data_IF_900800579352
#
_entry.id   IF_900800579352
#
_cell.length_a   1.000
_cell.length_b   1.000
_cell.length_c   1.000
_cell.angle_alpha   90.00
_cell.angle_beta   90.00
_cell.angle_gamma   90.00
#
_symmetry.space_group_name_H-M   'P 1'
#
loop_
_entity.id
_entity.type
_entity.pdbx_description
1 polymer ?
#
# COMPACT_ATOMS: atom_id res chain seq x y z
N UNK A 1 -22.70 -8.00 -5.34
CA UNK A 1 -22.09 -7.50 -5.06
C UNK A 1 -20.32 -7.71 -5.61
N UNK A 2 -19.91 -7.06 -5.96
CA UNK A 2 -18.21 -7.40 -6.50
C UNK A 2 -17.18 -6.77 -5.55
N UNK A 3 -17.19 -7.40 -4.65
CA UNK A 3 -15.80 -7.57 -3.32
C UNK A 3 -15.11 -8.10 -3.05
N UNK A 4 -13.63 -7.57 -3.28
CA UNK A 4 -12.09 -8.64 -3.47
C UNK A 4 -11.38 -7.89 -2.56
N UNK A 5 -10.66 -9.04 -2.60
CA UNK A 5 -9.38 -8.90 -1.02
C UNK A 5 -8.25 -8.34 -2.32
N UNK A 6 -7.55 -6.54 -1.84
CA UNK A 6 -6.34 -6.60 -2.44
C UNK A 6 -5.08 -6.53 -1.57
N UNK A 7 -4.10 -6.34 -2.03
CA UNK A 7 -2.66 -5.82 -1.49
C UNK A 7 -3.02 -4.00 -1.74
N UNK A 8 -2.47 -3.80 -0.25
CA UNK A 8 -2.30 -2.38 0.34
C UNK A 8 -1.11 -1.94 -0.65
N UNK A 9 -0.06 -2.47 -0.24
CA UNK A 9 0.92 -2.41 -1.31
C UNK A 9 0.93 -3.54 -2.13
N UNK A 10 0.75 -3.12 -3.57
CA UNK A 10 0.83 -4.11 -4.92
C UNK A 10 2.03 -4.77 -5.34
N UNK A 11 2.01 -6.36 -4.92
CA UNK A 11 2.72 -6.86 -5.32
C UNK A 11 3.59 -7.09 -6.05
N UNK A 12 3.79 -6.50 -7.02
CA UNK A 12 4.26 -6.10 -8.46
C UNK A 12 5.47 -4.55 -8.11
N UNK A 13 4.43 -3.41 -7.16
CA UNK A 13 5.28 -2.63 -6.42
C UNK A 13 6.36 -3.42 -5.28
N UNK A 14 5.96 -3.84 -4.57
CA UNK A 14 6.50 -4.29 -3.05
C UNK A 14 7.95 -4.91 -3.91
N UNK A 15 7.93 -5.53 -5.29
CA UNK A 15 9.20 -6.39 -5.59
C UNK A 15 10.13 -5.42 -6.48
N UNK A 16 9.52 -4.42 -6.99
CA UNK A 16 10.53 -3.18 -7.43
C UNK A 16 10.93 -2.45 -6.47
N UNK A 17 10.15 -2.46 -5.24
CA UNK A 17 10.71 -1.87 -3.99
C UNK A 17 11.59 -2.38 -3.27
N UNK A 18 12.24 -3.65 -2.95
CA UNK A 18 13.06 -3.99 -2.17
C UNK A 18 12.37 -5.90 -1.78
N UNK A 19 11.25 -6.41 -2.50
CA UNK A 19 10.51 -7.44 -2.23
C UNK A 19 11.71 -8.79 -2.56
N UNK A 20 12.37 -8.18 -3.85
CA UNK A 20 13.52 -9.20 -5.02
C UNK A 20 14.67 -9.88 -3.63
N UNK A 21 14.86 -9.05 -2.59
CA UNK A 21 15.93 -8.89 -1.86
C UNK A 21 15.20 -10.12 -0.50
N UNK A 22 13.80 -10.27 -0.56
CA UNK A 22 13.05 -11.25 0.82
C UNK A 22 13.45 -12.70 0.40
N UNK A 23 13.80 -13.59 1.61
CA UNK A 23 13.26 -14.84 0.81
C UNK A 23 12.10 -15.17 0.52
N UNK A 24 12.04 -16.80 -0.20
CA UNK A 24 10.74 -16.80 -0.72
C UNK A 24 9.52 -16.82 0.46
N UNK A 25 9.92 -17.28 2.00
CA UNK A 25 9.11 -17.63 2.99
C UNK A 25 8.67 -16.18 3.41
N UNK A 26 9.63 -15.08 3.40
CA UNK A 26 9.25 -13.89 3.73
C UNK A 26 8.77 -13.19 2.94
N UNK A 27 8.68 -13.50 1.36
CA UNK A 27 7.34 -13.24 0.07
C UNK A 27 6.21 -13.46 0.38
N UNK A 28 6.38 -14.86 0.64
CA UNK A 28 4.70 -15.60 1.25
C UNK A 28 3.90 -14.90 2.31
N UNK A 29 4.86 -13.98 3.75
CA UNK A 29 4.19 -13.80 4.58
C UNK A 29 3.89 -12.34 4.21
N UNK A 30 4.53 -11.48 3.23
CA UNK A 30 3.74 -10.32 2.94
C UNK A 30 2.77 -10.47 1.88
N UNK A 31 2.68 -10.99 1.13
CA UNK A 31 1.37 -11.52 0.59
C UNK A 31 0.02 -12.08 1.03
N UNK A 32 0.57 -12.62 2.18
CA UNK A 32 -1.19 -13.51 3.19
C UNK A 32 -0.95 -12.33 4.42
N UNK A 33 -0.23 -11.18 4.61
CA UNK A 33 -0.27 -10.87 5.88
C UNK A 33 -1.66 -9.78 5.78
N UNK A 34 -2.44 -10.14 6.71
CA UNK A 34 -3.34 -8.88 6.98
C UNK A 34 -3.45 -7.42 6.83
N UNK A 35 -2.25 -7.06 7.26
CA UNK A 35 -1.89 -5.82 7.34
C UNK A 35 -1.63 -5.08 5.77
N UNK A 36 -1.40 -6.21 4.24
CA UNK A 36 -1.29 -5.77 3.34
C UNK A 36 -2.90 -6.11 2.74
N UNK A 37 -3.44 -6.17 3.17
CA UNK A 37 -4.49 -6.93 2.88
C UNK A 37 -5.99 -6.26 2.85
N UNK A 38 -7.08 -5.89 2.15
CA UNK A 38 -8.27 -5.20 2.10
C UNK A 38 -9.15 -5.23 1.24
N UNK A 39 -10.44 -5.28 1.46
CA UNK A 39 -11.73 -5.18 0.94
C UNK A 39 -11.57 -4.53 -0.04
N UNK A 40 -11.87 -4.13 -1.41
CA UNK A 40 -12.47 -3.34 -2.24
C UNK A 40 -13.26 -3.68 -3.49
N UNK A 41 -13.85 -2.55 -4.16
CA UNK A 41 -14.93 -2.93 -4.85
C UNK A 41 -13.92 -3.64 -6.72
N UNK A 42 -14.40 -4.49 -7.10
CA UNK A 42 -13.87 -5.28 -8.39
C UNK A 42 -13.17 -3.99 -9.47
N UNK A 43 -13.86 -3.07 -9.40
CA UNK A 43 -13.79 -2.01 -10.38
C UNK A 43 -12.38 -0.97 -9.95
N UNK A 44 -12.56 -1.03 -8.76
CA UNK A 44 -11.67 -0.06 -8.38
C UNK A 44 -10.02 -0.42 -7.83
N UNK A 45 -10.16 -2.20 -7.47
CA UNK A 45 -9.04 -2.86 -8.14
C UNK A 45 -8.35 -2.99 -8.98
N UNK A 46 -9.21 -3.00 -10.09
CA UNK A 46 -8.72 -3.17 -11.81
C UNK A 46 -8.23 -1.78 -12.26
N UNK A 47 -8.59 -0.35 -11.32
CA UNK A 47 -8.09 0.75 -11.68
C UNK A 47 -6.43 0.79 -10.90
N UNK A 48 -6.41 0.23 -9.52
CA UNK A 48 -4.73 0.00 -8.88
C UNK A 48 -4.28 -0.18 -9.91
N UNK A 49 -4.82 -1.48 -10.30
CA UNK A 49 -3.53 -2.80 -11.20
C UNK A 49 -2.34 -2.79 -10.10
N UNK A 50 -1.25 -2.55 -10.18
CA UNK A 50 0.12 -2.76 -9.74
C UNK A 50 0.34 -1.36 -8.94
N UNK A 51 -0.27 -0.20 -9.48
CA UNK A 51 -0.14 1.30 -8.83
C UNK A 51 0.22 1.57 -7.65
N UNK A 52 1.37 2.59 -7.51
CA UNK A 52 1.85 2.90 -5.84
C UNK A 52 1.09 4.27 -5.71
N UNK A 53 1.05 4.96 -4.91
CA UNK A 53 0.84 6.25 -4.03
C UNK A 53 1.03 7.43 -5.14
N UNK A 54 1.79 7.33 -6.00
CA UNK A 54 2.29 8.29 -6.83
C UNK A 54 0.96 8.53 -8.40
N UNK A 55 0.40 6.53 -8.94
CA UNK A 55 -0.16 6.46 -9.64
C UNK A 55 -1.80 6.43 -9.27
N UNK A 56 -1.67 6.34 -8.18
CA UNK A 56 -3.67 5.97 -7.71
C UNK A 56 -3.69 6.04 -5.90
N UNK A 57 -5.30 6.53 -5.71
CA UNK A 57 -5.05 6.76 -4.61
C UNK A 57 -6.62 6.28 -4.49
N UNK A 58 -7.23 6.03 -3.43
CA UNK A 58 -8.37 5.51 -2.77
C UNK A 58 -9.40 6.59 -3.21
N UNK A 59 -10.51 6.94 -3.99
CA UNK A 59 -11.55 7.58 -4.78
C UNK A 59 -11.69 8.48 -3.49
N UNK A 60 -12.48 7.83 -2.05
CA UNK A 60 -12.51 8.26 -1.13
C UNK A 60 -11.59 8.72 -0.26
N UNK A 61 -11.84 10.19 -0.24
CA UNK A 61 -10.76 10.87 0.43
C UNK A 61 -10.48 11.19 2.18
N UNK A 62 -11.55 10.47 2.60
CA UNK A 62 -11.59 10.39 4.11
C UNK A 62 -10.58 9.01 4.46
N UNK A 63 -10.11 7.63 3.17
CA UNK A 63 -10.09 7.03 3.84
C UNK A 63 -7.96 6.76 3.22
N UNK A 64 -8.01 7.80 2.68
CA UNK A 64 -6.29 7.96 1.87
C UNK A 64 -5.44 8.48 3.02
N UNK A 65 -5.88 8.70 4.43
CA UNK A 65 -5.00 8.80 5.65
C UNK A 65 -4.89 7.51 5.86
N UNK A 66 -5.63 6.88 6.12
CA UNK A 66 -5.69 5.52 6.35
C UNK A 66 -4.91 4.33 5.44
N UNK A 67 -5.16 4.53 4.48
CA UNK A 67 -4.42 3.34 3.24
C UNK A 67 -3.06 4.04 3.15
N UNK A 68 -2.50 4.98 3.24
CA UNK A 68 -1.14 5.90 2.93
C UNK A 68 -0.52 5.22 4.30
N UNK A 69 -0.76 5.44 5.71
CA UNK A 69 -0.45 4.89 6.97
C UNK A 69 -0.44 3.14 6.62
N UNK A 70 -1.26 2.42 6.16
CA UNK A 70 -1.04 1.37 6.46
C UNK A 70 0.11 0.31 4.78
N UNK A 71 0.15 1.54 4.01
CA UNK A 71 1.64 1.35 3.18
C UNK A 71 2.75 1.39 3.90
N UNK A 72 2.99 2.42 4.28
CA UNK A 72 4.07 2.76 5.10
C UNK A 72 4.48 1.55 5.92
N UNK A 73 3.63 0.94 6.85
CA UNK A 73 3.75 0.35 8.07
C UNK A 73 3.82 -0.97 7.00
N UNK A 74 3.62 -1.71 6.21
CA UNK A 74 3.95 -2.56 5.30
C UNK A 74 5.19 -2.73 4.80
N UNK A 75 5.68 -1.43 3.93
CA UNK A 75 7.10 -1.04 3.46
C UNK A 75 7.69 -1.24 4.82
N UNK A 76 7.57 -0.64 6.06
CA UNK A 76 8.48 -0.56 7.10
C UNK A 76 8.60 -2.01 7.60
N UNK A 77 7.65 -2.87 7.98
CA UNK A 77 7.72 -4.16 8.15
C UNK A 77 8.56 -5.17 7.56
N UNK A 78 8.45 -4.91 6.31
CA UNK A 78 9.72 -5.73 5.30
C UNK A 78 10.46 -5.44 4.95
N UNK A 79 11.23 -4.74 4.85
CA UNK A 79 12.15 -3.24 4.67
C UNK A 79 11.89 -2.89 3.40
N UNK A 80 11.12 -2.49 2.96
CA UNK A 80 10.89 -1.68 1.58
C UNK A 80 11.52 -0.71 1.42
N UNK A 81 11.44 -0.21 -0.18
CA UNK A 81 11.37 1.57 0.21
C UNK A 81 10.06 2.03 -0.59
N UNK A 82 10.70 3.19 -0.88
CA UNK A 82 9.31 4.16 -1.99
C UNK A 82 10.12 4.63 -2.56
N UNK A 83 9.76 5.23 -3.97
CA UNK A 83 10.20 5.65 -5.00
C UNK A 83 9.92 7.28 -4.31
N UNK A 84 11.19 8.32 -4.87
CA UNK A 84 10.69 9.83 -5.03
C UNK A 84 9.24 9.90 -5.04
N UNK A 85 8.71 9.83 -6.34
CA UNK A 85 6.86 10.58 -6.35
C UNK A 85 6.37 9.43 -5.28
N UNK A 86 6.81 8.27 -4.96
CA UNK A 86 6.14 7.91 -3.59
C UNK A 86 5.69 8.39 -2.13
N UNK A 87 7.24 8.82 -2.10
CA UNK A 87 7.38 9.82 -1.11
C UNK A 87 6.53 10.94 -1.35
N UNK A 88 6.76 11.98 -2.18
CA UNK A 88 5.86 13.15 -2.45
C UNK A 88 4.14 12.81 -1.96
N UNK A 89 3.74 11.79 -2.58
CA UNK A 89 2.31 11.68 -2.88
C UNK A 89 1.73 11.42 -1.23
N UNK A 90 2.92 10.29 -0.42
CA UNK A 90 2.60 10.07 0.61
C UNK A 90 2.32 11.05 1.58
N UNK A 91 3.86 12.28 1.62
CA UNK A 91 3.75 13.47 2.18
C UNK A 91 2.70 14.40 2.15
N UNK A 92 2.31 15.04 0.90
CA UNK A 92 1.26 15.81 0.68
C UNK A 92 -0.36 14.77 1.44
N UNK A 93 -0.04 13.76 1.18
CA UNK A 93 -1.92 13.56 1.91
C UNK A 93 -1.57 13.29 3.42
N UNK A 94 -0.33 12.94 4.49
CA UNK A 94 -0.10 12.54 5.02
C UNK A 94 -0.39 14.44 6.21
N UNK A 95 0.23 15.35 5.59
CA UNK A 95 0.03 16.85 5.98
C UNK A 95 -1.53 17.56 5.98
N UNK A 96 -2.35 16.36 5.21
CA UNK A 96 -3.67 17.06 6.03
C UNK A 96 -3.96 16.48 6.82
N UNK A 97 -3.75 15.13 7.39
CA UNK A 97 -4.05 14.37 8.70
C UNK A 97 -3.23 14.35 9.50
N UNK A 98 -2.75 14.94 10.54
CA UNK A 98 -1.57 15.02 11.25
C UNK A 98 -1.42 14.22 12.98
N UNK A 99 -2.52 13.71 12.78
CA UNK A 99 -2.93 13.08 13.85
C UNK A 99 -2.96 11.67 13.28
N UNK A 100 -2.83 10.84 12.29
CA UNK A 100 -2.74 10.05 11.70
C UNK A 100 -1.97 8.68 12.31
N UNK A 101 -1.81 7.94 12.63
CA UNK A 101 -0.78 6.94 13.15
C UNK A 101 -0.92 5.80 12.27
N UNK A 102 0.86 5.31 12.10
CA UNK A 102 0.92 4.32 11.41
C UNK A 102 1.02 2.64 12.49
N UNK A 103 -0.05 1.81 11.72
CA UNK A 103 -0.15 0.54 11.97
C UNK A 103 1.40 -0.12 12.62
N UNK A 104 0.78 -1.11 13.86
CA UNK A 104 2.31 -1.78 13.68
C UNK A 104 2.11 -3.26 13.87
#
# INVERSE_FOLDING_TARGET
MDVQIDHVVALSNAWQTGAFKLTKLERTALANDPLNLFAVKGRLNSQKSDGDAATWLPPMKSFRCTYIAQQIAVKVKYSLWVTAPEKSAMVGILAKCPTQQVPS
#
